data_IF_598957547577
#
_entry.id   IF_598957547577
#
_cell.length_a   1.000
_cell.length_b   1.000
_cell.length_c   1.000
_cell.angle_alpha   90.00
_cell.angle_beta   90.00
_cell.angle_gamma   90.00
#
_symmetry.space_group_name_H-M   'P 1'
#
loop_
_entity.id
_entity.type
_entity.pdbx_description
1 polymer ?
#
# COMPACT_ATOMS: atom_id res chain seq x y z
N UNK A 1 1.07 32.31 -6.69
CA UNK A 1 0.20 31.14 -7.06
C UNK A 1 1.40 30.19 -7.74
N UNK A 2 2.34 30.73 -8.48
CA UNK A 2 3.24 29.94 -8.95
C UNK A 2 4.40 29.04 -8.72
N UNK A 3 4.66 29.85 -7.43
CA UNK A 3 5.94 29.24 -6.19
C UNK A 3 4.91 28.13 -5.58
N UNK A 4 4.07 28.11 -5.09
CA UNK A 4 3.36 27.15 -4.81
C UNK A 4 3.56 25.66 -6.19
N UNK A 5 3.14 25.81 -6.73
CA UNK A 5 3.20 25.15 -8.17
C UNK A 5 4.50 24.73 -8.36
N UNK A 6 5.26 25.46 -8.68
CA UNK A 6 6.40 25.39 -8.23
C UNK A 6 6.99 24.58 -7.68
N UNK A 7 6.75 24.83 -6.52
CA UNK A 7 7.41 24.20 -4.84
C UNK A 7 7.04 22.41 -5.08
N UNK A 8 5.33 22.41 -5.00
CA UNK A 8 5.05 20.80 -4.91
C UNK A 8 5.12 20.45 -6.16
N UNK A 9 5.65 20.93 -7.20
CA UNK A 9 6.07 19.94 -8.56
C UNK A 9 7.41 19.60 -8.62
N UNK A 10 8.11 20.60 -7.54
CA UNK A 10 9.69 20.16 -7.81
C UNK A 10 9.81 19.28 -6.68
N UNK A 11 9.32 19.03 -5.55
CA UNK A 11 9.46 17.87 -4.43
C UNK A 11 8.37 16.68 -5.00
N UNK A 12 7.97 16.88 -6.31
CA UNK A 12 6.94 15.65 -6.46
C UNK A 12 8.13 14.69 -7.34
N UNK A 13 8.59 15.79 -8.51
CA UNK A 13 9.51 15.06 -8.83
C UNK A 13 11.04 15.06 -8.83
N UNK A 14 11.57 15.39 -7.11
CA UNK A 14 12.72 14.52 -6.67
C UNK A 14 12.59 13.56 -6.16
N UNK A 15 10.78 13.27 -5.71
CA UNK A 15 10.57 12.04 -4.87
C UNK A 15 10.50 11.22 -5.94
N UNK A 16 10.12 11.54 -7.35
CA UNK A 16 9.89 10.58 -8.93
C UNK A 16 11.16 10.34 -8.71
N UNK A 17 12.00 11.07 -8.62
CA UNK A 17 13.63 10.62 -9.52
C UNK A 17 14.42 10.11 -8.39
N UNK A 18 14.48 9.82 -7.22
CA UNK A 18 14.69 9.25 -6.12
C UNK A 18 13.53 7.84 -5.74
N UNK A 19 12.83 7.64 -6.43
CA UNK A 19 12.07 6.35 -6.62
C UNK A 19 12.29 5.47 -7.34
N UNK A 20 12.78 6.25 -9.04
CA UNK A 20 13.58 5.63 -10.05
C UNK A 20 15.19 5.52 -9.50
N UNK A 21 15.88 5.88 -8.76
CA UNK A 21 17.61 5.82 -8.58
C UNK A 21 17.71 4.79 -7.28
N UNK A 22 16.40 4.59 -6.14
CA UNK A 22 16.09 3.23 -5.68
C UNK A 22 15.85 1.95 -6.65
N UNK A 23 15.25 1.96 -7.60
CA UNK A 23 14.41 0.96 -7.95
C UNK A 23 15.74 0.74 -9.19
N UNK A 24 16.41 1.46 -9.64
CA UNK A 24 18.12 0.85 -10.26
C UNK A 24 18.81 0.02 -9.39
N UNK A 25 18.77 0.62 -8.20
CA UNK A 25 20.05 0.13 -7.34
C UNK A 25 19.31 -0.93 -6.74
N UNK A 26 17.62 -1.42 -6.51
CA UNK A 26 17.44 -2.59 -6.38
C UNK A 26 17.83 -3.73 -7.03
N UNK A 27 17.34 -2.95 -8.40
CA UNK A 27 17.97 -4.00 -9.81
C UNK A 27 19.30 -4.55 -10.26
N UNK A 28 20.37 -3.72 -9.69
CA UNK A 28 22.06 -3.59 -9.61
C UNK A 28 22.12 -4.49 -8.49
N UNK A 29 21.06 -4.54 -7.34
CA UNK A 29 21.66 -5.40 -6.13
C UNK A 29 21.09 -6.98 -6.24
N UNK A 30 19.48 -7.17 -6.56
CA UNK A 30 19.18 -8.38 -6.80
C UNK A 30 19.96 -9.03 -7.84
N UNK A 31 19.73 -7.81 -8.81
CA UNK A 31 20.31 -8.63 -10.73
C UNK A 31 19.03 -8.88 -11.06
N UNK A 32 19.23 -9.52 -12.45
CA UNK A 32 17.94 -10.16 -13.35
C UNK A 32 17.55 -11.86 -13.01
N UNK A 33 17.27 -12.04 -12.03
CA UNK A 33 17.01 -13.16 -11.67
C UNK A 33 15.82 -13.79 -10.70
N UNK A 34 15.32 -14.95 -10.09
CA UNK A 34 14.48 -15.40 -9.22
C UNK A 34 13.93 -14.41 -8.11
N UNK A 35 14.98 -14.14 -7.60
CA UNK A 35 14.76 -13.11 -6.27
C UNK A 35 13.92 -11.92 -6.63
N UNK A 36 15.19 -11.47 -7.88
CA UNK A 36 14.21 -9.84 -8.29
C UNK A 36 12.84 -10.00 -8.79
N UNK A 37 12.41 -11.30 -9.23
CA UNK A 37 11.38 -11.06 -9.72
C UNK A 37 9.97 -11.69 -8.62
N UNK A 38 10.53 -12.60 -7.38
CA UNK A 38 9.73 -12.86 -6.33
C UNK A 38 9.66 -11.72 -5.35
N UNK A 39 10.55 -10.62 -5.70
CA UNK A 39 10.02 -9.62 -4.64
C UNK A 39 9.66 -8.70 -5.40
N UNK A 40 9.39 -8.19 -6.15
CA UNK A 40 8.53 -7.53 -7.37
C UNK A 40 7.13 -8.02 -7.39
N UNK A 41 7.15 -9.46 -7.11
CA UNK A 41 5.79 -9.95 -7.52
C UNK A 41 4.93 -9.70 -5.95
N UNK A 42 6.10 -10.04 -4.63
CA UNK A 42 5.21 -9.66 -3.16
C UNK A 42 5.01 -8.48 -3.10
N UNK A 43 5.66 -7.55 -3.85
CA UNK A 43 5.36 -6.12 -3.38
C UNK A 43 3.82 -5.48 -3.83
N UNK A 44 3.99 -6.37 -4.80
CA UNK A 44 2.60 -5.84 -6.15
C UNK A 44 1.24 -5.44 -5.47
N UNK A 45 1.22 -6.64 -4.56
CA UNK A 45 -0.34 -6.56 -3.66
C UNK A 45 0.03 -5.56 -2.82
N UNK A 46 0.37 -5.04 -2.04
CA UNK A 46 0.14 -4.38 -0.81
C UNK A 46 0.46 -3.01 -1.35
N UNK A 47 1.25 -2.74 -2.04
CA UNK A 47 0.90 -1.54 -3.25
C UNK A 47 -0.22 -0.93 -3.62
N UNK A 48 -0.79 -2.32 -4.18
CA UNK A 48 -2.05 -1.89 -4.86
C UNK A 48 -3.33 -1.74 -3.51
N UNK A 49 -3.01 -2.33 -2.84
CA UNK A 49 -3.81 -2.05 -1.84
C UNK A 49 -3.88 -0.72 -0.98
N UNK A 50 -2.46 -0.31 -0.59
CA UNK A 50 -1.80 1.10 -0.39
C UNK A 50 -2.40 2.37 -1.23
N UNK A 51 -2.11 2.09 -2.63
CA UNK A 51 -2.70 3.11 -3.56
C UNK A 51 -4.51 3.27 -3.22
N UNK A 52 -5.52 2.15 -2.85
CA UNK A 52 -6.88 2.39 -2.64
C UNK A 52 -7.15 2.49 -1.29
N UNK A 53 -6.54 2.02 0.14
CA UNK A 53 -6.50 2.86 1.85
C UNK A 53 -5.74 4.11 1.76
N UNK A 54 -4.58 4.22 1.45
CA UNK A 54 -3.64 5.37 1.70
C UNK A 54 -3.70 6.36 0.97
N UNK A 55 -4.10 6.25 -0.51
CA UNK A 55 -3.72 7.32 -1.25
C UNK A 55 -5.05 8.31 -2.48
N UNK A 56 -5.99 7.33 -2.24
CA UNK A 56 -6.98 7.55 -3.11
C UNK A 56 -8.46 7.71 -2.98
N UNK A 57 -9.02 6.48 -2.96
CA UNK A 57 -10.22 6.08 -2.94
C UNK A 57 -10.57 6.48 -1.32
N UNK A 58 -10.24 6.06 -0.29
CA UNK A 58 -10.40 6.58 1.16
C UNK A 58 -10.48 8.16 1.45
N UNK A 59 -9.26 8.68 0.72
CA UNK A 59 -9.34 10.00 1.34
C UNK A 59 -10.45 10.93 0.02
N UNK A 60 -10.56 10.60 -0.73
CA UNK A 60 -11.47 11.62 -1.26
C UNK A 60 -12.89 11.02 -1.03
N UNK A 61 -13.19 10.01 0.16
CA UNK A 61 -14.64 9.88 0.39
C UNK A 61 -14.62 10.31 2.16
N UNK A 62 -13.72 10.52 2.73
CA UNK A 62 -13.43 10.84 3.91
C UNK A 62 -13.48 11.96 4.65
N UNK A 63 -12.26 12.84 3.72
CA UNK A 63 -12.45 14.64 3.97
C UNK A 63 -13.98 15.07 3.34
N UNK A 64 -14.42 15.06 2.15
CA UNK A 64 -16.20 15.45 2.17
C UNK A 64 -16.70 15.33 3.44
N UNK A 65 -16.88 13.85 3.78
CA UNK A 65 -17.92 13.67 4.68
C UNK A 65 -17.53 13.79 6.15
N UNK A 66 -16.02 13.94 6.84
CA UNK A 66 -15.25 15.07 7.74
C UNK A 66 -16.61 16.43 7.54
N UNK A 67 -16.07 16.68 6.61
CA UNK A 67 -16.13 18.53 6.20
C UNK A 67 -17.64 18.76 6.71
N UNK A 68 -18.41 17.67 5.78
CA UNK A 68 -19.74 17.94 6.20
C UNK A 68 -20.31 18.13 7.77
N UNK A 69 -19.81 16.38 8.23
CA UNK A 69 -19.97 16.33 9.96
C UNK A 69 -19.55 17.35 10.66
N UNK A 70 -18.50 18.20 10.69
CA UNK A 70 -17.87 19.35 11.16
C UNK A 70 -18.85 20.36 10.84
N UNK A 71 -19.32 21.07 9.80
CA UNK A 71 -20.20 21.95 9.69
C UNK A 71 -21.39 21.80 10.61
N UNK A 72 -22.05 20.62 10.42
CA UNK A 72 -23.73 20.26 10.66
C UNK A 72 -24.10 19.55 11.85
N UNK A 73 -22.74 19.35 12.58
CA UNK A 73 -22.92 18.35 14.16
C UNK A 73 -21.89 18.58 15.17
N UNK A 74 -21.01 19.72 14.79
CA UNK A 74 -19.63 20.58 15.89
C UNK A 74 -18.50 18.93 15.77
N UNK A 75 -17.51 19.68 16.70
CA UNK A 75 -16.02 18.90 16.70
C UNK A 75 -16.53 17.41 17.60
N UNK A 76 -17.56 17.84 18.62
CA UNK A 76 -17.53 16.70 19.18
C UNK A 76 -17.98 15.15 18.13
N UNK A 77 -19.06 15.61 17.06
CA UNK A 77 -19.61 14.86 16.60
C UNK A 77 -18.22 14.11 15.44
N UNK A 78 -17.77 14.96 14.59
CA UNK A 78 -16.36 14.85 14.33
C UNK A 78 -15.46 14.29 15.18
N UNK A 79 -14.76 13.95 16.45
CA UNK A 79 -14.29 13.02 16.67
C UNK A 79 -14.98 11.53 16.87
N UNK A 80 -16.30 11.46 17.46
CA UNK A 80 -17.17 10.15 17.31
C UNK A 80 -16.75 9.79 15.74
N UNK A 81 -17.46 10.52 14.90
CA UNK A 81 -17.26 10.13 13.29
C UNK A 81 -15.36 9.60 13.02
N UNK A 82 -14.72 9.81 13.15
CA UNK A 82 -13.23 10.04 13.30
C UNK A 82 -12.84 8.84 13.88
N UNK A 83 -13.51 8.58 14.92
CA UNK A 83 -12.98 7.36 15.70
C UNK A 83 -13.75 5.96 15.36
N UNK A 84 -15.07 6.28 14.59
CA UNK A 84 -15.50 5.35 14.31
C UNK A 84 -15.17 4.69 12.99
N UNK A 85 -14.58 5.58 12.09
CA UNK A 85 -13.79 5.63 10.69
C UNK A 85 -12.65 4.91 10.91
N UNK A 86 -11.88 5.26 11.77
CA UNK A 86 -10.58 4.60 12.50
C UNK A 86 -10.58 2.92 12.42
N UNK A 87 -11.43 2.76 13.43
CA UNK A 87 -12.03 1.68 13.82
C UNK A 87 -12.50 0.74 12.86
N UNK A 88 -13.03 0.74 11.67
CA UNK A 88 -13.48 0.32 10.89
C UNK A 88 -12.42 0.07 9.70
N UNK A 89 -11.40 0.68 9.67
CA UNK A 89 -10.57 1.09 8.67
C UNK A 89 -9.67 -0.04 9.27
N UNK A 90 -9.63 0.43 10.31
CA UNK A 90 -8.30 -0.71 11.10
C UNK A 90 -8.87 -2.10 11.33
N UNK A 91 -10.16 -2.32 11.53
CA UNK A 91 -11.08 -3.95 11.48
C UNK A 91 -10.49 -4.24 9.99
N UNK A 92 -11.25 -3.54 8.98
CA UNK A 92 -10.62 -3.99 7.74
C UNK A 92 -9.64 -4.49 7.28
N UNK A 93 -8.38 -3.65 7.65
CA UNK A 93 -7.27 -3.70 7.03
C UNK A 93 -6.65 -4.98 7.95
N UNK A 94 -6.69 -5.58 9.01
CA UNK A 94 -6.97 -6.59 10.41
C UNK A 94 -7.47 -8.16 9.71
N UNK A 95 -8.08 -7.61 9.03
CA UNK A 95 -9.21 -8.74 8.34
C UNK A 95 -8.41 -9.28 6.92
N UNK A 96 -8.37 -7.90 6.04
CA UNK A 96 -7.63 -8.18 5.19
C UNK A 96 -6.06 -8.88 5.02
N UNK A 97 -5.26 -8.44 6.14
CA UNK A 97 -4.25 -8.91 6.48
C UNK A 97 -3.98 -10.54 6.90
N UNK A 98 -5.05 -10.59 7.49
CA UNK A 98 -5.31 -12.25 7.81
C UNK A 98 -5.74 -12.92 6.91
N UNK A 99 -6.70 -12.78 5.95
CA UNK A 99 -6.87 -13.02 4.81
C UNK A 99 -5.95 -13.22 3.95
N UNK A 100 -4.62 -12.49 3.78
CA UNK A 100 -3.69 -12.58 2.86
C UNK A 100 -2.49 -13.55 3.15
N UNK A 101 -2.46 -13.29 4.73
CA UNK A 101 -1.38 -14.57 5.07
C UNK A 101 -1.72 -15.93 4.77
N UNK A 102 -3.01 -16.12 5.38
CA UNK A 102 -3.70 -17.34 5.03
C UNK A 102 -3.65 -18.09 3.31
N UNK A 103 -4.24 -16.90 3.12
CA UNK A 103 -4.54 -17.54 1.37
C UNK A 103 -3.13 -16.67 0.21
N UNK A 104 -1.80 -16.72 1.10
CA UNK A 104 -0.72 -15.86 0.25
C UNK A 104 -0.50 -17.28 -1.35
N UNK A 105 -0.59 -18.13 -0.83
CA UNK A 105 -0.23 -18.86 -1.77
C UNK A 105 -1.03 -19.24 -3.27
N UNK A 106 -2.04 -18.94 -2.65
CA UNK A 106 -3.53 -19.09 -3.77
C UNK A 106 -3.34 -17.57 -4.48
N UNK A 107 -3.15 -16.42 -3.75
CA UNK A 107 -2.52 -15.52 -4.50
C UNK A 107 -1.48 -15.32 -5.41
N UNK A 108 -0.39 -15.74 -5.24
CA UNK A 108 0.67 -15.91 -5.41
C UNK A 108 0.54 -16.96 -6.75
N UNK A 109 -0.05 -17.69 -6.49
CA UNK A 109 -0.44 -18.47 -8.33
C UNK A 109 -1.46 -17.84 -8.79
N UNK A 110 -2.57 -17.35 -8.57
CA UNK A 110 -2.93 -16.45 -9.47
C UNK A 110 -2.20 -14.66 -10.03
N UNK A 111 -1.31 -14.33 -9.10
CA UNK A 111 -0.84 -13.09 -9.99
C UNK A 111 0.37 -14.06 -10.89
N UNK A 112 1.03 -14.41 -10.43
CA UNK A 112 2.28 -15.13 -10.88
C UNK A 112 2.11 -16.35 -11.65
N UNK A 113 1.21 -16.89 -12.17
CA UNK A 113 0.68 -18.44 -12.47
C UNK A 113 1.99 -19.19 -12.91
N UNK A 114 3.39 -18.56 -14.04
CA UNK A 114 4.21 -18.94 -14.31
C UNK A 114 5.41 -19.83 -13.38
N UNK A 115 5.25 -19.21 -11.98
CA UNK A 115 6.35 -19.31 -10.32
C UNK A 115 6.04 -20.80 -9.99
N UNK A 116 4.50 -21.11 -10.10
CA UNK A 116 4.18 -22.62 -9.49
C UNK A 116 4.96 -23.80 -10.25
N UNK A 117 5.52 -23.52 -11.36
CA UNK A 117 6.49 -24.47 -12.14
C UNK A 117 8.17 -24.23 -11.70
N UNK A 118 8.25 -23.60 -10.81
CA UNK A 118 9.56 -23.46 -9.93
C UNK A 118 9.24 -23.18 -8.37
N UNK A 119 9.74 -24.37 -7.63
CA UNK A 119 9.13 -24.57 -6.52
C UNK A 119 9.76 -23.45 -5.56
N UNK A 120 10.58 -23.32 -5.95
CA UNK A 120 12.05 -22.47 -4.89
C UNK A 120 11.21 -20.81 -5.19
N UNK A 121 11.61 -20.69 -6.45
CA UNK A 121 10.57 -18.86 -6.69
C UNK A 121 9.46 -18.85 -6.23
N UNK A 122 8.32 -19.66 -6.26
CA UNK A 122 7.08 -19.88 -5.32
C UNK A 122 7.32 -19.65 -3.83
N UNK A 123 7.92 -20.20 -3.38
CA UNK A 123 8.53 -20.29 -1.77
C UNK A 123 9.03 -19.14 -1.26
N UNK A 124 9.64 -18.28 -2.06
CA UNK A 124 10.30 -17.42 -1.94
C UNK A 124 9.38 -16.46 -2.30
N UNK A 125 8.39 -16.02 -3.05
CA UNK A 125 7.58 -15.28 -3.32
C UNK A 125 6.38 -15.09 -2.30
N UNK A 126 5.76 -16.28 -1.80
CA UNK A 126 5.27 -16.24 -0.65
C UNK A 126 5.97 -16.05 0.61
N UNK A 127 6.99 -15.90 1.15
CA UNK A 127 7.47 -15.94 2.24
C UNK A 127 7.73 -14.37 2.32
N UNK A 128 8.08 -13.45 0.97
CA UNK A 128 8.69 -12.17 1.10
C UNK A 128 7.13 -11.64 0.78
N UNK A 129 6.29 -11.58 0.75
CA UNK A 129 4.81 -11.51 0.25
C UNK A 129 4.07 -11.79 1.61
N UNK A 130 4.39 -12.76 2.81
CA UNK A 130 4.28 -12.54 4.43
C UNK A 130 4.66 -11.40 4.89
N UNK A 131 6.26 -11.60 4.49
CA UNK A 131 7.26 -10.77 5.17
C UNK A 131 6.38 -8.90 5.12
N UNK A 132 5.86 -8.46 3.71
CA UNK A 132 6.18 -7.26 3.12
C UNK A 132 4.16 -6.80 3.61
N UNK A 133 3.37 -7.86 3.45
CA UNK A 133 2.37 -7.75 3.62
C UNK A 133 1.89 -7.01 4.79
N UNK A 134 2.43 -6.76 6.15
CA UNK A 134 2.16 -5.82 7.12
C UNK A 134 2.79 -4.79 7.02
N UNK A 135 3.37 -4.31 5.99
CA UNK A 135 3.87 -3.05 5.49
C UNK A 135 2.62 -1.91 5.58
N UNK A 136 1.52 -2.62 4.83
CA UNK A 136 0.27 -2.19 4.50
C UNK A 136 -0.83 -1.24 5.57
N UNK A 137 -0.29 -2.00 6.80
CA UNK A 137 -1.37 -1.92 7.85
C UNK A 137 -0.78 -0.18 8.48
N UNK A 138 0.39 -0.42 8.53
CA UNK A 138 1.93 0.78 9.47
C UNK A 138 0.96 1.95 7.92
N UNK A 139 1.32 1.71 6.78
CA UNK A 139 1.12 2.60 6.20
C UNK A 139 -0.19 3.16 5.69
N UNK A 140 -1.32 2.24 6.22
CA UNK A 140 -2.68 2.67 6.41
C UNK A 140 -3.19 3.38 7.43
N UNK A 141 -2.15 3.22 8.82
CA UNK A 141 -2.47 3.69 9.97
C UNK A 141 -1.88 5.51 10.08
N UNK A 142 -0.82 5.88 9.26
CA UNK A 142 -0.27 6.78 9.08
C UNK A 142 -0.78 8.00 8.20
N UNK A 143 -1.58 7.47 7.40
CA UNK A 143 -2.64 8.40 6.28
C UNK A 143 -3.88 8.75 6.65
#
# INVERSE_FOLDING_TARGET
>A
MIDRILTVGGITLLSRVTGFLRDIMLAAVLGAGPVADAFFVALRLPNHFRAIFAEGAFNAAFIPAYARVRVASGTDAVRLFSDRIFMLLLASQIVLLGAALLFTPLVIDLLAPGFSKDAGRFALAVELTRITFPYLLLVTLVT
#
